data_IF_778482661375
#
_entry.id   IF_778482661375
#
_cell.length_a   1.000
_cell.length_b   1.000
_cell.length_c   1.000
_cell.angle_alpha   90.00
_cell.angle_beta   90.00
_cell.angle_gamma   90.00
#
_symmetry.space_group_name_H-M   'P 1'
#
loop_
_entity.id
_entity.type
_entity.pdbx_description
1 polymer ?
#
# COMPACT_ATOMS: atom_id res chain seq x y z
N UNK A 1 20.95 -1.54 -13.83
CA UNK A 1 20.44 -2.76 -13.30
C UNK A 1 21.91 -2.84 -12.44
N UNK A 2 21.71 -3.21 -11.20
CA UNK A 2 22.70 -4.27 -9.98
C UNK A 2 21.83 -5.20 -9.62
N UNK A 3 22.79 -6.24 -9.02
CA UNK A 3 22.53 -7.66 -8.59
C UNK A 3 22.28 -7.28 -7.14
N UNK A 4 21.21 -7.66 -5.99
CA UNK A 4 21.34 -7.77 -5.45
C UNK A 4 21.12 -9.31 -4.25
N UNK A 5 21.58 -9.51 -3.44
CA UNK A 5 21.26 -11.36 -2.60
C UNK A 5 19.82 -10.92 -2.54
N UNK A 6 18.89 -10.66 -1.89
CA UNK A 6 17.70 -10.51 -1.67
C UNK A 6 16.95 -9.92 -2.92
N UNK A 7 17.15 -9.01 -3.15
CA UNK A 7 16.24 -8.55 -4.30
C UNK A 7 16.61 -9.32 -5.43
N UNK A 8 17.21 -9.61 -5.91
CA UNK A 8 17.92 -10.26 -7.41
C UNK A 8 18.39 -8.87 -8.34
N UNK A 9 17.95 -8.86 -9.65
CA UNK A 9 18.13 -7.67 -10.06
C UNK A 9 17.27 -6.68 -9.62
N UNK A 10 17.50 -5.87 -9.73
CA UNK A 10 17.42 -4.06 -9.33
C UNK A 10 17.98 -2.79 -10.32
N UNK A 11 16.47 -2.50 -11.30
CA UNK A 11 15.94 -1.45 -12.03
C UNK A 11 15.46 -0.36 -12.09
N UNK A 12 15.29 0.70 -12.89
CA UNK A 12 14.36 1.75 -12.80
C UNK A 12 13.29 0.68 -13.95
N UNK A 13 12.10 1.13 -13.49
CA UNK A 13 10.72 0.79 -13.74
C UNK A 13 9.90 2.19 -13.98
N UNK A 14 8.53 2.20 -13.48
CA UNK A 14 7.94 3.46 -13.90
C UNK A 14 7.20 4.02 -12.76
N UNK A 15 7.58 3.31 -11.54
CA UNK A 15 7.53 4.33 -10.45
C UNK A 15 8.78 4.30 -9.38
N UNK A 16 9.87 4.73 -9.98
CA UNK A 16 11.52 4.30 -9.73
C UNK A 16 11.84 2.95 -9.63
N UNK A 17 12.47 2.87 -8.55
CA UNK A 17 13.29 1.50 -8.61
C UNK A 17 12.79 -0.14 -8.03
N UNK A 18 12.45 -0.88 -8.84
CA UNK A 18 12.02 -2.52 -8.76
C UNK A 18 13.12 -3.38 -8.52
N UNK A 19 12.29 -4.77 -8.55
CA UNK A 19 13.19 -5.83 -8.52
C UNK A 19 12.36 -7.19 -9.24
N UNK A 20 13.19 -8.48 -9.11
CA UNK A 20 12.18 -9.87 -9.62
C UNK A 20 11.67 -10.25 -8.31
N UNK A 21 11.57 -9.50 -7.17
CA UNK A 21 10.59 -9.71 -6.31
C UNK A 21 9.69 -9.56 -6.13
N UNK A 22 8.36 -9.85 -5.97
CA UNK A 22 7.04 -9.59 -5.83
C UNK A 22 6.46 -10.31 -4.88
N UNK A 23 5.61 -9.39 -4.01
CA UNK A 23 4.40 -9.88 -3.64
C UNK A 23 3.30 -10.32 -4.02
N UNK A 24 2.76 -11.60 -2.67
CA UNK A 24 1.54 -12.08 -2.82
C UNK A 24 0.70 -12.39 -1.45
N UNK A 25 -0.36 -12.20 -1.43
CA UNK A 25 -1.15 -12.87 0.11
C UNK A 25 -2.25 -12.66 -0.61
N UNK A 26 -2.86 -13.93 0.24
CA UNK A 26 -4.41 -14.11 -0.35
C UNK A 26 -5.71 -13.48 -0.05
N UNK A 27 -5.48 -12.28 0.70
CA UNK A 27 -6.18 -11.19 1.00
C UNK A 27 -6.49 -10.44 -0.20
N UNK A 28 -5.24 -10.24 -1.16
CA UNK A 28 -5.53 -9.23 -1.96
C UNK A 28 -5.77 -10.12 -3.46
N UNK A 29 -6.32 -9.45 -4.26
CA UNK A 29 -6.85 -9.65 -5.69
C UNK A 29 -4.92 -9.38 -6.77
N UNK A 30 -4.60 -10.55 -7.21
CA UNK A 30 -3.94 -10.89 -8.29
C UNK A 30 -2.55 -11.64 -7.70
N UNK A 31 -1.96 -11.71 -8.50
CA UNK A 31 -0.62 -12.41 -7.81
C UNK A 31 0.72 -11.13 -8.49
N UNK A 32 1.66 -11.64 -7.82
CA UNK A 32 3.03 -10.62 -8.33
C UNK A 32 3.22 -9.32 -8.38
N UNK A 33 2.34 -8.83 -6.77
CA UNK A 33 1.96 -7.47 -7.10
C UNK A 33 3.63 -6.65 -6.46
N UNK A 34 3.52 -5.89 -7.66
CA UNK A 34 4.82 -5.04 -7.62
C UNK A 34 5.19 -4.48 -6.34
N UNK A 35 6.74 -4.43 -6.08
CA UNK A 35 7.36 -3.89 -4.93
C UNK A 35 8.39 -2.59 -5.57
N UNK A 36 8.45 -1.63 -5.18
CA UNK A 36 9.34 -0.54 -5.13
C UNK A 36 10.42 -0.17 -3.51
N UNK A 37 11.20 0.10 -4.44
CA UNK A 37 12.41 0.23 -3.74
C UNK A 37 12.83 2.07 -3.63
N UNK A 38 12.84 2.52 -2.32
CA UNK A 38 12.75 3.58 -2.52
C UNK A 38 11.38 5.03 -2.55
N UNK A 39 11.94 6.11 -2.45
CA UNK A 39 11.37 6.70 -2.95
C UNK A 39 10.94 6.89 -4.48
N UNK A 40 10.19 7.44 -5.20
CA UNK A 40 9.94 7.76 -6.40
C UNK A 40 10.85 9.34 -6.88
N UNK A 41 10.88 10.41 -5.92
CA UNK A 41 10.84 11.66 -6.27
C UNK A 41 11.17 12.26 -4.84
N UNK A 42 12.61 13.12 -5.34
CA UNK A 42 13.34 13.74 -3.79
C UNK A 42 12.54 14.71 -3.03
N UNK A 43 13.03 15.72 -2.31
CA UNK A 43 13.04 16.91 -1.82
C UNK A 43 12.27 17.56 -2.53
N UNK A 44 12.74 17.71 -3.50
CA UNK A 44 12.16 19.12 -4.34
C UNK A 44 11.52 18.81 -5.61
N UNK A 45 10.99 17.29 -5.69
CA UNK A 45 9.95 16.30 -6.34
C UNK A 45 10.70 16.07 -7.87
N UNK A 46 11.81 15.92 -8.12
CA UNK A 46 12.53 15.70 -9.46
C UNK A 46 12.28 13.97 -8.82
N UNK A 47 12.51 13.38 -10.20
CA UNK A 47 12.77 12.26 -10.18
C UNK A 47 13.53 11.55 -9.88
N UNK A 48 14.23 10.45 -8.84
CA UNK A 48 15.40 10.33 -8.07
C UNK A 48 15.55 9.02 -9.70
N UNK A 49 16.68 9.52 -10.37
CA UNK A 49 17.29 8.30 -11.49
C UNK A 49 18.45 7.65 -11.14
N UNK A 50 18.67 7.77 -9.47
CA UNK A 50 19.83 7.57 -9.36
C UNK A 50 19.61 5.86 -8.89
N UNK A 51 20.27 4.69 -8.85
CA UNK A 51 19.82 3.43 -7.77
C UNK A 51 20.35 3.52 -7.04
N UNK A 52 19.34 2.82 -5.91
CA UNK A 52 19.67 2.21 -4.88
C UNK A 52 20.96 2.19 -4.25
N UNK A 53 22.15 2.24 -3.33
CA UNK A 53 22.64 1.88 -2.98
C UNK A 53 22.82 0.14 -2.42
N UNK A 54 24.24 -0.29 -2.45
CA UNK A 54 24.21 -1.44 -1.27
C UNK A 54 23.57 -1.44 -0.03
N UNK A 55 24.09 -0.52 0.26
CA UNK A 55 23.32 -0.05 1.58
C UNK A 55 22.02 -0.31 2.25
N UNK A 56 21.54 0.57 1.16
CA UNK A 56 20.16 1.09 0.93
C UNK A 56 19.32 -0.12 0.47
N UNK A 57 19.65 -1.22 -0.08
CA UNK A 57 19.10 -2.06 -0.53
C UNK A 57 19.25 -3.00 0.46
N UNK A 58 20.07 -3.18 1.56
CA UNK A 58 19.79 -4.33 2.55
C UNK A 58 19.01 -3.50 3.65
N UNK A 59 18.90 -2.28 3.55
CA UNK A 59 17.92 -1.73 4.61
C UNK A 59 16.28 -1.84 4.16
N UNK A 60 16.17 -2.07 3.30
CA UNK A 60 14.90 -2.36 2.23
C UNK A 60 14.59 -3.86 2.74
N UNK A 61 15.74 -4.41 2.36
CA UNK A 61 15.59 -6.26 2.63
C UNK A 61 15.08 -6.58 3.83
N UNK A 62 15.99 -5.53 5.21
CA UNK A 62 15.18 -5.39 6.30
C UNK A 62 14.14 -5.29 6.85
N UNK A 63 13.51 -3.91 5.85
CA UNK A 63 12.35 -3.50 6.60
C UNK A 63 11.60 -4.43 5.83
N UNK A 64 11.47 -5.08 4.36
CA UNK A 64 10.51 -5.88 4.06
C UNK A 64 10.24 -7.03 4.44
N UNK A 65 11.51 -7.52 5.27
CA UNK A 65 11.16 -8.68 5.88
C UNK A 65 10.58 -8.41 7.12
N UNK A 66 10.84 -7.57 8.15
CA UNK A 66 9.92 -7.05 8.86
C UNK A 66 8.54 -6.96 9.03
N UNK A 67 8.11 -6.23 7.75
CA UNK A 67 6.80 -6.07 7.44
C UNK A 67 6.37 -7.78 6.97
N UNK A 68 7.28 -8.76 6.82
CA UNK A 68 6.73 -9.76 6.22
C UNK A 68 6.35 -11.11 7.14
N UNK A 69 7.03 -10.50 8.08
CA UNK A 69 7.22 -11.48 9.51
C UNK A 69 5.80 -11.45 10.30
N UNK A 70 5.27 -9.88 10.40
CA UNK A 70 3.92 -9.40 10.78
C UNK A 70 2.83 -8.65 9.95
N UNK A 71 2.60 -9.59 8.95
CA UNK A 71 2.19 -9.25 7.31
C UNK A 71 0.22 -9.72 8.34
N UNK A 72 0.20 -10.69 8.86
CA UNK A 72 -1.58 -10.82 9.41
C UNK A 72 -2.07 -9.89 10.35
N UNK A 73 -1.16 -9.57 11.53
CA UNK A 73 -1.42 -8.61 11.66
C UNK A 73 -1.39 -7.27 11.26
N UNK A 74 -0.52 -6.80 10.40
CA UNK A 74 -0.78 -5.44 9.69
C UNK A 74 -1.82 -5.40 8.61
N UNK A 75 -2.77 -6.49 8.15
CA UNK A 75 -3.47 -6.85 7.57
C UNK A 75 -5.20 -6.50 8.57
N UNK A 76 -4.45 -6.83 9.64
CA UNK A 76 -6.11 -6.94 10.90
C UNK A 76 -6.15 -5.65 10.66
N UNK A 77 -4.81 -4.51 11.34
CA UNK A 77 -5.14 -3.28 11.32
C UNK A 77 -5.13 -2.42 10.57
N UNK A 78 -4.93 -3.00 8.51
CA UNK A 78 -5.48 -2.21 7.77
C UNK A 78 -6.68 -2.73 7.75
N UNK A 79 -7.33 -3.63 7.66
CA UNK A 79 -9.13 -3.63 7.18
C UNK A 79 -10.17 -3.09 8.40
N UNK A 80 -9.29 -2.84 10.02
CA UNK A 80 -9.88 -1.97 10.67
C UNK A 80 -9.57 -1.05 10.62
N UNK A 81 -8.61 -0.17 9.95
CA UNK A 81 -8.22 1.32 9.10
C UNK A 81 -9.22 1.98 8.35
N UNK A 82 -9.51 0.86 7.14
CA UNK A 82 -9.53 1.34 6.06
C UNK A 82 -11.55 1.19 6.25
N UNK A 83 -11.87 0.43 7.57
CA UNK A 83 -13.41 0.58 8.17
C UNK A 83 -13.71 1.68 8.70
N UNK A 84 -13.15 2.31 9.19
CA UNK A 84 -12.99 3.58 9.98
C UNK A 84 -13.31 4.75 9.25
N UNK A 85 -12.21 4.21 7.98
CA UNK A 85 -12.21 5.45 7.19
C UNK A 85 -13.40 5.76 6.70
N UNK A 86 -13.93 4.72 6.01
CA UNK A 86 -15.09 4.32 5.56
C UNK A 86 -16.58 5.10 6.52
N UNK A 87 -16.91 4.23 7.40
CA UNK A 87 -17.64 5.05 7.84
C UNK A 87 -17.35 6.71 8.12
N UNK A 88 -16.10 7.32 8.51
CA UNK A 88 -16.13 8.59 8.57
C UNK A 88 -16.42 9.56 7.28
N UNK A 89 -15.81 8.91 6.10
CA UNK A 89 -15.73 9.88 4.94
C UNK A 89 -17.20 8.94 4.07
N UNK A 90 -17.20 7.96 3.57
CA UNK A 90 -18.09 7.31 2.96
C UNK A 90 -19.99 7.44 2.92
N UNK A 91 -19.82 6.29 4.28
CA UNK A 91 -20.99 5.41 5.01
C UNK A 91 -22.08 6.45 4.09
N UNK A 92 -22.25 7.85 4.76
CA UNK A 92 -23.59 8.96 4.56
C UNK A 92 -23.54 9.03 3.13
N UNK A 93 -22.67 8.71 2.40
CA UNK A 93 -23.08 8.84 1.14
C UNK A 93 -23.53 7.70 0.52
N UNK A 94 -22.92 6.42 0.67
CA UNK A 94 -23.54 4.94 0.67
C UNK A 94 -24.38 4.12 0.49
N UNK A 95 -24.93 4.67 2.41
CA UNK A 95 -25.69 4.25 3.31
C UNK A 95 -26.91 5.13 3.35
N UNK A 96 -27.27 6.11 2.76
CA UNK A 96 -28.45 6.55 2.13
C UNK A 96 -29.28 6.87 0.78
N UNK A 97 -30.16 6.50 0.98
CA UNK A 97 -30.67 6.49 -0.70
C UNK A 97 -30.75 8.04 -1.38
N UNK A 98 -31.14 8.91 -0.24
CA UNK A 98 -31.16 10.51 -0.84
C UNK A 98 -30.08 10.94 -1.40
N UNK A 99 -29.08 10.51 -0.68
CA UNK A 99 -27.28 11.03 -1.38
C UNK A 99 -27.06 10.49 -2.02
N UNK A 100 -26.65 8.70 -2.04
CA UNK A 100 -26.47 7.75 -3.49
C UNK A 100 -27.53 7.68 -4.81
N UNK A 101 -28.76 7.61 -4.49
CA UNK A 101 -29.82 7.64 -5.51
C UNK A 101 -29.96 6.44 -5.71
N UNK A 102 -29.21 5.08 -5.34
CA UNK A 102 -29.48 4.20 -5.08
C UNK A 102 -29.51 3.09 -3.73
N UNK A 103 -29.97 1.78 -3.48
CA UNK A 103 -30.26 1.32 -1.98
C UNK A 103 -28.73 1.39 -1.43
N UNK A 104 -28.90 0.92 -0.21
CA UNK A 104 -27.70 1.03 0.48
C UNK A 104 -26.71 -0.02 0.42
N UNK A 105 -25.72 0.36 0.61
CA UNK A 105 -24.38 -1.23 0.50
C UNK A 105 -24.55 -1.97 1.70
N UNK A 106 -25.05 -1.13 3.31
CA UNK A 106 -25.04 -1.75 4.40
C UNK A 106 -23.41 -2.54 4.48
N UNK A 107 -22.95 -1.66 4.47
CA UNK A 107 -21.41 -1.79 4.91
C UNK A 107 -21.46 -1.76 6.13
N UNK A 108 -21.38 -2.41 7.16
CA UNK A 108 -22.26 -1.90 9.10
C UNK A 108 -20.69 -2.46 9.58
N UNK A 109 -19.99 -3.46 8.44
CA UNK A 109 -18.89 -4.24 9.43
C UNK A 109 -17.20 -4.90 8.25
N UNK A 110 -16.27 -4.66 9.13
CA UNK A 110 -15.44 -5.09 8.44
C UNK A 110 -15.73 -6.19 7.01
N UNK A 111 -15.81 -7.43 7.83
CA UNK A 111 -16.30 -8.42 6.45
C UNK A 111 -16.90 -8.02 5.18
N UNK A 112 -18.08 -7.18 5.41
CA UNK A 112 -18.57 -6.48 3.83
C UNK A 112 -17.55 -5.42 3.61
N UNK A 113 -17.04 -4.99 4.20
CA UNK A 113 -16.18 -3.21 4.02
C UNK A 113 -15.18 -4.41 2.67
N UNK A 114 -14.26 -5.46 3.66
CA UNK A 114 -13.01 -5.98 2.91
C UNK A 114 -13.02 -6.01 1.36
N UNK A 115 -14.50 -6.42 0.95
CA UNK A 115 -14.24 -6.79 -0.63
C UNK A 115 -13.93 -5.67 -1.70
N UNK A 116 -14.09 -4.26 -1.39
CA UNK A 116 -13.42 -3.49 -1.47
C UNK A 116 -12.51 -2.35 -1.67
N UNK A 117 -10.84 -3.61 -1.10
CA UNK A 117 -10.21 -3.03 -0.61
C UNK A 117 -8.97 -3.97 -0.98
N UNK A 118 -9.52 -5.22 -1.68
CA UNK A 118 -8.53 -6.14 -2.16
C UNK A 118 -7.76 -6.04 -3.66
N UNK A 119 -7.92 -4.44 -3.96
CA UNK A 119 -6.96 -4.41 -5.48
C UNK A 119 -5.46 -3.74 -4.92
N UNK A 120 -4.96 -4.54 -4.84
CA UNK A 120 -3.18 -4.15 -3.98
C UNK A 120 -2.62 -3.91 -5.23
N UNK A 121 -2.27 -2.35 -5.37
CA UNK A 121 -1.96 -2.07 -6.68
C UNK A 121 -0.44 -1.96 -6.81
N UNK A 122 0.35 -1.58 -5.40
CA UNK A 122 1.94 -1.75 -5.11
C UNK A 122 2.29 -2.01 -3.93
N UNK A 123 3.26 -1.99 -3.62
CA UNK A 123 3.64 -1.93 -2.23
C UNK A 123 5.31 -0.79 -2.59
N UNK A 124 5.37 -0.44 -1.39
CA UNK A 124 6.90 0.93 -1.52
C UNK A 124 7.29 0.75 -0.19
N UNK A 125 8.83 0.35 -0.10
CA UNK A 125 9.43 -0.28 0.77
C UNK A 125 10.49 1.14 0.95
N UNK A 126 10.97 1.35 2.14
CA UNK A 126 11.60 2.37 2.70
C UNK A 126 12.44 2.24 3.48
N UNK A 127 13.31 3.38 4.04
CA UNK A 127 14.45 3.32 4.63
C UNK A 127 13.54 3.80 6.32
N UNK A 128 14.03 3.25 7.40
CA UNK A 128 13.21 3.36 8.68
C UNK A 128 12.27 2.46 9.03
N UNK A 129 12.84 1.20 8.19
CA UNK A 129 11.18 -0.03 8.47
C UNK A 129 9.54 0.79 7.94
N UNK A 130 10.07 1.41 7.11
CA UNK A 130 8.33 2.17 6.62
C UNK A 130 8.13 1.21 5.41
N UNK A 131 6.93 0.87 5.33
CA UNK A 131 6.42 0.02 3.94
C UNK A 131 4.61 1.39 3.50
N UNK A 132 4.74 0.86 2.30
CA UNK A 132 3.77 2.30 2.13
C UNK A 132 2.58 1.28 1.12
N UNK A 133 1.45 1.14 1.40
CA UNK A 133 0.66 0.08 0.55
C UNK A 133 -0.45 0.92 0.01
N UNK A 134 -0.71 0.60 -1.52
CA UNK A 134 -1.35 1.62 -2.19
C UNK A 134 -2.67 0.67 -2.84
N UNK A 135 -3.72 1.17 -2.35
CA UNK A 135 -5.16 0.45 -2.48
C UNK A 135 -5.92 0.68 -3.92
N UNK A 136 -6.30 0.17 -5.24
CA UNK A 136 -7.25 0.75 -5.67
C UNK A 136 -8.77 0.56 -4.84
N UNK A 137 -9.53 1.99 -4.00
CA UNK A 137 -10.18 1.65 -3.26
C UNK A 137 -11.87 1.43 -4.12
N UNK A 138 -12.63 0.51 -3.91
CA UNK A 138 -13.47 0.57 -5.05
C UNK A 138 -14.86 1.17 -5.17
N UNK A 139 -14.87 2.13 -3.31
CA UNK A 139 -15.65 2.62 -2.97
C UNK A 139 -15.22 4.02 -3.51
N UNK A 140 -13.51 4.90 -3.42
CA UNK A 140 -13.29 5.90 -3.96
C UNK A 140 -12.37 5.78 -4.81
N UNK A 141 -12.84 5.68 -5.99
CA UNK A 141 -12.07 4.97 -7.26
C UNK A 141 -11.29 6.30 -7.99
N UNK A 142 -11.86 7.84 -7.66
CA UNK A 142 -10.96 8.52 -7.45
C UNK A 142 -8.94 8.76 -6.74
N UNK A 143 -9.56 8.72 -5.69
CA UNK A 143 -8.63 9.25 -4.58
C UNK A 143 -7.81 7.80 -4.41
N UNK A 144 -8.52 6.31 -4.48
CA UNK A 144 -7.61 5.47 -3.81
C UNK A 144 -7.68 5.02 -2.35
N UNK A 145 -7.14 4.38 -1.75
CA UNK A 145 -6.30 4.66 -0.30
C UNK A 145 -5.01 3.89 -0.20
N UNK A 146 -4.32 4.65 0.73
CA UNK A 146 -3.04 4.49 0.98
C UNK A 146 -2.67 4.54 2.87
N UNK A 147 -1.72 2.89 2.95
CA UNK A 147 -1.38 3.14 4.00
C UNK A 147 0.17 3.09 4.55
N UNK A 148 0.00 3.89 5.18
CA UNK A 148 2.32 4.01 5.67
C UNK A 148 2.30 3.28 6.98
N UNK A 149 3.10 2.39 6.74
CA UNK A 149 3.50 1.41 7.96
C UNK A 149 5.24 2.15 8.43
N UNK A 150 4.60 2.36 9.92
CA UNK A 150 6.68 2.47 10.33
C UNK A 150 6.44 1.31 11.53
N UNK A 151 8.12 0.61 11.66
CA UNK A 151 8.04 -0.62 12.14
C UNK A 151 6.43 -1.28 12.57
N UNK A 152 6.19 -1.79 11.51
CA UNK A 152 4.85 -2.75 11.26
C UNK A 152 3.54 -2.26 12.12
N UNK A 153 3.92 -0.92 12.11
CA UNK A 153 2.25 -0.17 12.56
C UNK A 153 1.58 0.73 12.02
N UNK A 154 1.08 1.05 11.39
CA UNK A 154 -0.27 1.92 10.53
C UNK A 154 0.44 3.37 11.46
N UNK A 155 1.08 4.24 10.68
CA UNK A 155 1.38 5.62 11.05
C UNK A 155 0.16 6.39 10.44
N UNK A 156 -0.17 6.29 9.71
CA UNK A 156 -0.69 6.99 8.07
C UNK A 156 -2.08 6.10 7.38
N UNK A 157 -3.12 6.97 7.21
CA UNK A 157 -4.20 5.98 6.05
C UNK A 157 -4.63 7.75 5.23
N UNK A 158 -4.36 7.41 4.23
CA UNK A 158 -5.00 8.50 3.24
C UNK A 158 -5.37 8.29 1.60
N UNK A 159 -5.63 9.22 1.19
CA UNK A 159 -5.46 9.19 -0.39
C UNK A 159 -4.41 8.62 -0.65
N UNK A 160 -3.68 7.92 -2.19
CA UNK A 160 -2.86 7.59 -2.73
C UNK A 160 -1.88 9.06 -2.81
N UNK A 161 -0.39 8.86 -2.34
CA UNK A 161 -0.03 10.24 -2.27
C UNK A 161 -0.01 10.56 -1.08
N UNK A 162 -1.04 10.86 -0.52
CA UNK A 162 -1.07 11.52 1.00
C UNK A 162 -0.91 11.29 2.40
N UNK A 163 0.09 10.15 2.34
CA UNK A 163 0.53 9.52 3.79
C UNK A 163 2.07 10.03 4.07
#
# INVERSE_FOLDING_TARGET
MQIHPYWGNVGQDWAGFSSDITFNHSFFQGSDIEIFLGEEFDEDGDEIEEAPTSAQLDGFAATYQHFMNNMESCLDELCQKAFERYQRLYAHYYEHTEESGEPPLNVDTIDKHDPYIKELMYLRVLEGHTVKLTIRYELDTEHGMEFRFENGLIAAVGGIATT
#
